data_IF_114258276601
#
_entry.id   IF_114258276601
#
_cell.length_a   1.000
_cell.length_b   1.000
_cell.length_c   1.000
_cell.angle_alpha   90.00
_cell.angle_beta   90.00
_cell.angle_gamma   90.00
#
_symmetry.space_group_name_H-M   'P 1'
#
loop_
_entity.id
_entity.type
_entity.pdbx_description
1 polymer ?
#
# COMPACT_ATOMS: atom_id res chain seq x y z
N UNK A 1 -18.54 -1.73 -15.46
CA UNK A 1 -19.38 -3.16 -14.75
C UNK A 1 -19.64 -4.01 -15.82
N UNK A 2 -19.04 -4.86 -16.44
CA UNK A 2 -19.15 -5.74 -18.11
C UNK A 2 -19.07 -6.92 -17.73
N UNK A 3 -17.92 -7.57 -17.03
CA UNK A 3 -17.51 -8.74 -16.75
C UNK A 3 -18.06 -8.90 -14.99
N UNK A 4 -19.14 -9.77 -15.10
CA UNK A 4 -19.33 -10.84 -13.65
C UNK A 4 -19.77 -11.65 -14.10
N UNK A 5 -20.24 -12.27 -15.29
CA UNK A 5 -20.72 -13.02 -16.03
C UNK A 5 -20.17 -13.26 -17.34
N UNK A 6 -19.56 -14.37 -17.97
CA UNK A 6 -18.98 -14.76 -18.86
C UNK A 6 -19.23 -14.81 -20.41
N UNK A 7 -20.35 -13.90 -20.46
CA UNK A 7 -21.10 -13.60 -21.49
C UNK A 7 -19.64 -12.07 -22.16
N UNK A 8 -18.59 -12.50 -22.38
CA UNK A 8 -17.98 -11.20 -22.59
C UNK A 8 -18.23 -10.56 -23.90
N UNK A 9 -18.71 -10.80 -24.60
CA UNK A 9 -19.42 -10.82 -26.07
C UNK A 9 -20.92 -9.74 -26.50
N UNK A 10 -21.40 -9.64 -25.08
CA UNK A 10 -22.71 -8.94 -25.03
C UNK A 10 -22.98 -8.07 -24.44
N UNK A 11 -23.76 -6.75 -24.75
CA UNK A 11 -24.15 -5.84 -23.88
C UNK A 11 -25.62 -5.58 -24.31
N UNK A 12 -25.73 -4.22 -23.36
CA UNK A 12 -27.22 -4.02 -23.57
C UNK A 12 -27.13 -2.89 -24.67
N UNK A 13 -28.03 -3.01 -25.62
CA UNK A 13 -28.03 -1.47 -26.90
C UNK A 13 -28.48 -0.68 -26.55
N UNK A 14 -29.13 -0.13 -25.39
CA UNK A 14 -29.26 1.25 -24.79
C UNK A 14 -27.95 2.01 -23.81
N UNK A 15 -27.22 0.58 -23.76
CA UNK A 15 -25.37 1.30 -23.41
C UNK A 15 -25.13 1.67 -24.84
N UNK A 16 -25.24 1.06 -25.75
CA UNK A 16 -24.42 1.89 -26.97
C UNK A 16 -25.33 2.74 -27.77
N UNK A 17 -26.27 2.73 -27.69
CA UNK A 17 -26.97 4.24 -27.64
C UNK A 17 -27.04 5.39 -27.11
N UNK A 18 -26.93 5.06 -25.91
CA UNK A 18 -25.83 6.40 -24.66
C UNK A 18 -24.73 6.76 -25.37
N UNK A 19 -23.64 5.74 -25.60
CA UNK A 19 -22.59 6.15 -26.38
C UNK A 19 -22.43 6.86 -27.41
N UNK A 20 -23.49 6.50 -28.29
CA UNK A 20 -23.54 7.56 -29.20
C UNK A 20 -23.91 8.70 -29.35
N UNK A 21 -25.16 8.37 -28.45
CA UNK A 21 -25.48 9.70 -28.55
C UNK A 21 -24.42 11.19 -27.90
N UNK A 22 -24.03 10.56 -26.59
CA UNK A 22 -22.92 11.46 -25.94
C UNK A 22 -21.87 11.88 -26.82
N UNK A 23 -21.58 11.00 -27.40
CA UNK A 23 -20.07 10.88 -27.66
C UNK A 23 -19.89 11.33 -28.83
N UNK A 24 -20.71 9.94 -29.82
CA UNK A 24 -20.59 10.05 -31.45
C UNK A 24 -21.46 10.96 -32.08
N UNK A 25 -22.94 11.05 -32.12
CA UNK A 25 -23.47 12.85 -32.17
C UNK A 25 -22.87 14.02 -31.94
N UNK A 26 -22.31 13.99 -31.08
CA UNK A 26 -21.41 15.54 -30.47
C UNK A 26 -20.58 15.80 -30.94
N UNK A 27 -20.10 14.95 -32.03
CA UNK A 27 -19.00 15.52 -32.86
C UNK A 27 -19.21 15.74 -33.97
N UNK A 28 -17.87 16.66 -34.64
CA UNK A 28 -18.48 17.58 -35.87
C UNK A 28 -18.04 16.52 -37.20
N UNK A 29 -17.18 15.28 -37.65
CA UNK A 29 -17.39 14.48 -37.90
C UNK A 29 -18.27 13.47 -38.50
N UNK A 30 -19.36 14.46 -39.67
CA UNK A 30 -20.41 13.35 -40.24
C UNK A 30 -20.20 11.66 -40.93
N UNK A 31 -18.81 11.27 -41.01
CA UNK A 31 -18.88 10.30 -41.76
C UNK A 31 -18.42 9.20 -40.38
N UNK A 32 -17.96 9.47 -40.01
CA UNK A 32 -17.87 9.10 -38.13
C UNK A 32 -19.32 8.35 -37.48
N UNK A 33 -20.39 9.78 -37.51
CA UNK A 33 -21.64 9.14 -37.31
C UNK A 33 -22.52 7.80 -38.50
N UNK A 34 -21.98 8.24 -39.57
CA UNK A 34 -22.94 7.47 -40.55
C UNK A 34 -21.93 5.74 -40.17
N UNK A 35 -20.87 5.97 -40.15
CA UNK A 35 -19.82 4.78 -40.20
C UNK A 35 -20.33 4.10 -38.72
N UNK A 36 -20.33 4.93 -37.55
CA UNK A 36 -20.56 4.06 -36.04
C UNK A 36 -22.17 3.81 -36.00
N UNK A 37 -23.04 4.23 -36.65
CA UNK A 37 -24.38 3.67 -36.76
C UNK A 37 -24.32 2.50 -36.27
N UNK A 38 -26.03 2.19 -36.02
CA UNK A 38 -26.15 0.24 -35.59
C UNK A 38 -26.27 -0.52 -36.72
N UNK A 39 -26.97 0.27 -37.65
CA UNK A 39 -26.98 -0.19 -39.01
C UNK A 39 -25.68 -0.48 -39.70
N UNK A 40 -25.11 0.46 -40.01
CA UNK A 40 -23.62 0.34 -40.35
C UNK A 40 -22.99 -0.76 -39.68
N UNK A 41 -23.03 -0.84 -38.33
CA UNK A 41 -22.04 -1.67 -37.65
C UNK A 41 -22.50 -3.26 -37.52
N UNK A 42 -23.85 -3.30 -38.19
CA UNK A 42 -24.68 -4.43 -38.43
C UNK A 42 -23.92 -4.89 -39.26
N UNK A 43 -24.02 -4.20 -40.60
CA UNK A 43 -23.85 -4.19 -41.73
C UNK A 43 -22.40 -4.76 -42.26
N UNK A 44 -21.39 -4.03 -41.58
CA UNK A 44 -20.33 -4.33 -41.54
C UNK A 44 -19.49 -5.54 -40.88
N UNK A 45 -20.67 -6.48 -40.13
CA UNK A 45 -20.66 -7.63 -39.31
C UNK A 45 -19.85 -6.89 -37.63
N UNK A 46 -19.63 -6.36 -37.54
CA UNK A 46 -19.20 -5.87 -36.23
C UNK A 46 -20.15 -5.88 -35.08
N UNK A 47 -21.60 -5.64 -35.22
CA UNK A 47 -22.60 -6.75 -34.50
C UNK A 47 -22.86 -7.87 -34.79
N UNK A 48 -22.94 -8.66 -34.39
CA UNK A 48 -23.56 -10.04 -34.98
C UNK A 48 -25.01 -10.49 -35.22
N UNK A 49 -25.49 -10.29 -33.89
CA UNK A 49 -26.42 -9.84 -33.84
C UNK A 49 -27.38 -9.01 -32.74
N UNK A 50 -28.75 -8.69 -32.57
CA UNK A 50 -29.23 -8.27 -31.97
C UNK A 50 -30.54 -8.75 -31.46
N UNK A 51 -30.31 -9.60 -29.75
CA UNK A 51 -31.58 -10.22 -28.87
C UNK A 51 -32.41 -9.31 -29.20
N UNK A 52 -33.71 -9.89 -30.18
CA UNK A 52 -35.10 -8.84 -29.55
C UNK A 52 -35.67 -9.09 -28.75
N UNK A 53 -35.72 -10.45 -27.78
CA UNK A 53 -36.30 -10.36 -25.93
C UNK A 53 -35.62 -9.85 -24.98
N UNK A 54 -34.06 -9.26 -25.49
CA UNK A 54 -33.08 -9.03 -23.85
C UNK A 54 -32.72 -7.89 -24.13
N UNK A 55 -32.48 -7.48 -25.68
CA UNK A 55 -32.22 -6.15 -26.09
C UNK A 55 -30.36 -6.29 -26.47
N UNK A 56 -29.71 -7.06 -25.96
CA UNK A 56 -28.69 -7.52 -26.47
C UNK A 56 -28.06 -7.33 -27.33
N UNK A 57 -27.09 -6.52 -27.59
CA UNK A 57 -26.20 -6.50 -28.87
C UNK A 57 -25.02 -7.75 -28.58
N UNK A 58 -24.75 -8.25 -29.59
CA UNK A 58 -23.46 -9.68 -29.74
C UNK A 58 -22.12 -8.55 -30.79
N UNK A 59 -21.39 -8.57 -30.19
CA UNK A 59 -20.05 -8.21 -30.75
C UNK A 59 -19.60 -9.33 -31.21
N UNK A 60 -18.72 -9.09 -32.65
CA UNK A 60 -17.98 -10.01 -33.04
C UNK A 60 -16.79 -10.48 -32.90
N UNK A 61 -16.11 -11.24 -31.99
CA UNK A 61 -15.61 -11.85 -31.30
C UNK A 61 -13.98 -11.83 -31.76
N UNK A 62 -13.69 -11.53 -33.54
CA UNK A 62 -12.59 -10.83 -34.16
C UNK A 62 -12.63 -9.05 -33.56
N UNK A 63 -13.50 -8.70 -33.61
CA UNK A 63 -13.37 -7.06 -32.53
C UNK A 63 -13.10 -7.17 -31.33
N UNK A 64 -13.83 -7.74 -30.89
CA UNK A 64 -13.87 -8.09 -29.70
C UNK A 64 -12.18 -8.43 -29.20
N UNK A 65 -11.75 -9.02 -29.96
CA UNK A 65 -10.20 -9.51 -29.81
C UNK A 65 -9.17 -8.35 -30.00
N UNK A 66 -9.68 -7.55 -31.23
CA UNK A 66 -8.78 -6.52 -31.39
C UNK A 66 -9.38 -5.16 -31.09
N UNK A 67 -10.05 -4.94 -29.94
CA UNK A 67 -10.49 -3.82 -29.12
C UNK A 67 -10.07 -4.75 -27.85
N UNK A 68 -9.52 -5.56 -27.75
CA UNK A 68 -9.09 -6.07 -26.02
C UNK A 68 -7.49 -5.88 -26.57
N UNK A 69 -7.34 -6.03 -27.37
CA UNK A 69 -5.55 -5.99 -27.91
C UNK A 69 -5.46 -4.53 -27.98
N UNK A 70 -5.98 -3.50 -28.74
CA UNK A 70 -6.12 -2.07 -28.07
C UNK A 70 -5.99 -1.59 -26.95
N UNK A 71 -6.74 -2.62 -26.18
CA UNK A 71 -6.59 -2.15 -24.30
C UNK A 71 -5.65 -2.38 -23.50
N UNK A 72 -4.64 -2.13 -23.93
CA UNK A 72 -3.29 -1.97 -23.47
C UNK A 72 -2.99 -1.73 -21.63
N UNK A 73 -4.34 -1.22 -21.32
CA UNK A 73 -4.92 -0.70 -19.92
C UNK A 73 -5.42 -2.36 -19.16
N UNK A 74 -6.12 -2.90 -20.02
CA UNK A 74 -6.49 -4.36 -19.19
C UNK A 74 -5.68 -5.79 -19.18
N UNK A 75 -4.44 -5.53 -20.23
CA UNK A 75 -3.59 -6.85 -20.39
C UNK A 75 -2.81 -6.97 -18.79
N UNK A 76 -2.38 -8.04 -18.72
CA UNK A 76 -1.66 -8.27 -17.43
C UNK A 76 -0.32 -8.57 -17.71
N UNK A 77 0.61 -7.90 -17.12
CA UNK A 77 1.87 -7.98 -17.31
C UNK A 77 2.22 -9.59 -17.07
N UNK A 78 3.44 -9.99 -17.64
CA UNK A 78 3.87 -11.27 -17.58
C UNK A 78 4.84 -11.25 -16.52
N UNK A 79 5.26 -12.03 -15.44
CA UNK A 79 5.98 -12.15 -14.64
C UNK A 79 6.62 -13.83 -14.43
N UNK A 80 7.48 -14.26 -13.62
CA UNK A 80 8.15 -15.11 -13.93
C UNK A 80 8.07 -16.65 -14.39
N UNK A 81 6.70 -16.66 -14.11
CA UNK A 81 6.29 -18.23 -14.39
C UNK A 81 5.74 -18.45 -16.34
N UNK A 82 5.47 -17.63 -16.51
CA UNK A 82 5.56 -17.44 -18.04
C UNK A 82 6.71 -17.83 -19.16
N UNK A 83 7.65 -16.58 -18.58
CA UNK A 83 9.20 -17.10 -19.22
C UNK A 83 9.59 -18.38 -18.71
N UNK A 84 9.59 -18.44 -17.83
CA UNK A 84 9.98 -20.16 -17.26
C UNK A 84 9.49 -21.09 -17.80
N UNK A 85 8.21 -21.09 -18.01
CA UNK A 85 7.26 -22.29 -18.75
C UNK A 85 7.68 -22.06 -20.23
N UNK A 86 8.37 -20.84 -20.87
CA UNK A 86 8.89 -20.87 -22.41
C UNK A 86 10.05 -21.40 -22.18
N UNK A 87 11.31 -20.78 -21.34
CA UNK A 87 12.05 -21.39 -20.97
C UNK A 87 12.17 -23.19 -21.52
N UNK A 88 11.11 -23.61 -20.48
CA UNK A 88 11.40 -25.19 -20.52
C UNK A 88 10.91 -25.76 -21.60
N UNK A 89 9.79 -25.18 -22.02
CA UNK A 89 9.24 -25.52 -23.66
C UNK A 89 10.80 -25.70 -24.51
N UNK A 90 11.17 -24.75 -24.83
CA UNK A 90 12.24 -24.48 -25.91
C UNK A 90 13.03 -25.17 -25.53
N UNK A 91 13.82 -25.94 -24.28
CA UNK A 91 14.08 -26.35 -23.57
C UNK A 91 14.04 -28.03 -24.16
N UNK A 92 13.00 -28.48 -23.96
CA UNK A 92 12.39 -29.96 -24.24
C UNK A 92 12.41 -29.86 -25.67
N UNK A 93 11.86 -28.67 -26.48
CA UNK A 93 11.74 -28.91 -28.17
C UNK A 93 13.19 -29.15 -28.93
N UNK A 94 14.13 -28.12 -27.90
CA UNK A 94 15.53 -28.28 -28.70
C UNK A 94 15.94 -29.68 -28.79
N UNK A 95 16.32 -29.85 -26.94
CA UNK A 95 16.26 -31.66 -26.95
C UNK A 95 16.11 -32.61 -27.81
N UNK A 96 14.44 -32.56 -28.34
CA UNK A 96 13.88 -33.73 -29.31
C UNK A 96 14.14 -33.52 -30.54
N UNK A 97 14.67 -32.21 -30.95
CA UNK A 97 15.09 -31.88 -32.01
C UNK A 97 16.23 -32.54 -32.65
N UNK A 98 17.69 -32.44 -31.71
CA UNK A 98 19.00 -33.00 -31.31
C UNK A 98 18.51 -34.51 -31.36
N UNK A 99 17.62 -35.48 -31.21
CA UNK A 99 17.71 -36.76 -30.84
C UNK A 99 17.00 -37.23 -32.06
N UNK A 100 16.13 -36.20 -32.83
CA UNK A 100 15.25 -37.22 -34.10
C UNK A 100 16.04 -36.88 -35.54
N UNK A 101 16.05 -38.08 -35.91
CA UNK A 101 16.24 -38.22 -37.57
C UNK A 101 15.90 -36.85 -38.08
N UNK A 102 16.75 -36.55 -39.10
CA UNK A 102 16.40 -34.79 -39.89
C UNK A 102 15.29 -35.21 -40.77
N UNK A 103 15.55 -36.12 -41.74
CA UNK A 103 14.41 -36.53 -42.50
C UNK A 103 13.21 -37.33 -42.29
N UNK A 104 12.94 -37.43 -40.82
CA UNK A 104 11.64 -38.00 -40.59
C UNK A 104 10.88 -37.08 -40.32
N UNK A 105 9.33 -37.67 -40.39
CA UNK A 105 8.02 -36.46 -40.51
C UNK A 105 8.28 -35.69 -39.06
N UNK A 106 8.60 -36.75 -37.56
CA UNK A 106 8.30 -36.46 -36.30
C UNK A 106 9.23 -35.16 -36.54
N UNK A 107 10.39 -35.22 -37.12
CA UNK A 107 10.98 -33.74 -36.96
C UNK A 107 10.56 -32.65 -37.84
N UNK A 108 9.99 -33.12 -38.74
CA UNK A 108 9.58 -32.12 -39.76
C UNK A 108 8.52 -31.48 -38.85
N UNK A 109 7.71 -32.39 -38.00
CA UNK A 109 6.47 -31.56 -37.31
C UNK A 109 6.89 -31.45 -35.60
N UNK A 110 7.76 -31.41 -35.23
CA UNK A 110 8.71 -30.88 -33.71
C UNK A 110 9.01 -29.67 -34.66
N UNK A 111 9.91 -29.51 -35.63
CA UNK A 111 10.48 -28.03 -35.80
C UNK A 111 9.53 -26.99 -36.37
N UNK A 112 8.82 -27.34 -37.25
CA UNK A 112 7.36 -26.80 -37.14
C UNK A 112 6.73 -26.08 -35.67
N UNK A 113 6.78 -26.47 -34.68
CA UNK A 113 5.97 -26.40 -33.58
C UNK A 113 7.11 -25.57 -32.91
N UNK A 114 8.45 -25.83 -32.89
CA UNK A 114 9.55 -24.84 -32.50
C UNK A 114 9.62 -23.81 -32.56
N UNK A 115 9.20 -23.62 -33.74
CA UNK A 115 9.05 -21.89 -34.70
C UNK A 115 7.48 -21.72 -34.21
N UNK A 116 6.77 -22.74 -34.27
CA UNK A 116 5.61 -21.32 -33.91
C UNK A 116 5.70 -21.17 -32.13
N UNK A 117 6.56 -22.12 -31.43
CA UNK A 117 6.56 -21.66 -30.23
C UNK A 117 7.04 -20.45 -29.99
N UNK A 118 8.39 -20.49 -30.65
CA UNK A 118 9.58 -18.89 -31.03
C UNK A 118 8.51 -17.91 -31.34
N UNK A 119 7.75 -17.80 -32.15
CA UNK A 119 6.91 -16.79 -32.84
C UNK A 119 5.76 -16.73 -31.77
N UNK A 120 5.52 -17.29 -30.71
CA UNK A 120 4.49 -17.17 -29.94
C UNK A 120 5.41 -16.56 -28.43
N UNK A 121 6.68 -16.81 -28.44
CA UNK A 121 7.63 -16.10 -27.39
C UNK A 121 7.73 -14.49 -27.82
N UNK A 122 7.67 -14.40 -29.11
CA UNK A 122 8.19 -13.09 -30.06
C UNK A 122 6.86 -11.92 -29.64
N UNK A 123 5.92 -12.81 -29.55
CA UNK A 123 4.53 -11.89 -29.85
C UNK A 123 4.43 -11.57 -28.19
N UNK A 124 4.33 -12.42 -27.09
CA UNK A 124 4.12 -12.41 -25.59
C UNK A 124 5.34 -11.61 -25.58
N UNK A 125 6.40 -11.28 -25.91
CA UNK A 125 7.64 -10.29 -25.72
C UNK A 125 7.11 -8.99 -25.77
N UNK A 126 6.61 -8.76 -27.20
CA UNK A 126 6.45 -7.30 -27.57
C UNK A 126 5.08 -6.76 -27.12
N UNK A 127 3.91 -7.84 -26.64
CA UNK A 127 2.53 -7.56 -25.86
C UNK A 127 3.15 -7.00 -24.47
N UNK A 128 4.06 -7.54 -24.04
CA UNK A 128 4.48 -7.30 -22.51
C UNK A 128 5.07 -6.31 -22.89
N UNK A 129 6.26 -5.87 -23.18
CA UNK A 129 6.60 -4.52 -23.40
C UNK A 129 5.57 -3.19 -23.98
N UNK A 130 4.70 -3.48 -24.24
CA UNK A 130 3.33 -2.25 -24.49
C UNK A 130 3.15 -2.42 -23.36
N UNK A 131 2.65 -3.24 -22.31
CA UNK A 131 2.21 -3.23 -21.15
C UNK A 131 2.90 -2.76 -20.51
N UNK A 132 4.35 -2.76 -20.16
CA UNK A 132 5.36 -2.41 -19.17
C UNK A 132 5.19 -1.04 -19.55
N UNK A 133 5.12 -0.26 -21.15
CA UNK A 133 5.73 0.88 -21.34
C UNK A 133 4.36 1.63 -20.77
N UNK A 134 3.15 1.54 -21.02
CA UNK A 134 1.84 2.16 -20.28
C UNK A 134 1.61 2.04 -19.11
N UNK A 135 2.51 0.86 -18.15
CA UNK A 135 2.04 0.92 -16.62
C UNK A 135 3.27 1.88 -15.93
N UNK A 136 4.72 2.07 -16.43
CA UNK A 136 5.45 3.05 -16.39
C UNK A 136 4.80 4.33 -16.59
N UNK A 137 4.74 4.67 -17.96
CA UNK A 137 3.47 5.74 -18.06
C UNK A 137 2.45 6.33 -17.30
N UNK A 138 2.04 5.42 -16.57
CA UNK A 138 0.98 5.42 -15.47
C UNK A 138 1.68 5.93 -14.81
N UNK A 139 2.99 5.22 -13.71
CA UNK A 139 3.42 5.84 -12.93
C UNK A 139 4.22 7.12 -12.98
N UNK A 140 4.39 7.60 -14.01
CA UNK A 140 5.01 8.68 -14.28
C UNK A 140 4.01 9.67 -14.12
N UNK A 141 2.67 9.49 -14.19
CA UNK A 141 1.66 10.11 -14.41
C UNK A 141 1.14 10.63 -13.04
N UNK A 142 1.27 9.41 -12.06
CA UNK A 142 0.77 9.48 -11.08
C UNK A 142 1.91 10.57 -9.78
N UNK A 143 3.39 9.90 -10.51
CA UNK A 143 4.23 10.79 -9.88
C UNK A 143 4.14 12.21 -10.39
N UNK A 144 3.69 12.94 -11.63
CA UNK A 144 3.73 14.32 -11.84
C UNK A 144 2.34 14.81 -11.03
N UNK A 145 1.38 14.02 -11.27
CA UNK A 145 0.45 14.52 -10.12
C UNK A 145 0.68 14.88 -8.98
N UNK A 146 1.07 13.91 -7.83
CA UNK A 146 1.46 14.44 -6.82
C UNK A 146 2.57 15.44 -6.81
N UNK A 147 3.49 15.59 -7.80
CA UNK A 147 4.31 16.51 -7.83
C UNK A 147 3.90 18.05 -7.65
N UNK A 148 2.53 18.14 -8.39
CA UNK A 148 1.59 18.86 -8.81
C UNK A 148 0.81 19.37 -7.72
N UNK A 149 1.01 18.18 -6.22
CA UNK A 149 -0.25 18.24 -4.96
C UNK A 149 -1.09 17.98 -4.97
N UNK A 150 -1.42 16.85 -6.10
CA UNK A 150 -2.51 15.46 -5.71
C UNK A 150 -2.16 14.56 -4.41
N UNK A 151 -3.09 14.28 -3.76
CA UNK A 151 -3.05 13.65 -2.29
C UNK A 151 -3.88 12.38 -2.59
N UNK A 152 -4.22 11.65 -3.78
CA UNK A 152 -4.86 10.72 -4.53
C UNK A 152 -3.99 9.40 -4.14
N UNK A 153 -2.73 9.42 -4.06
CA UNK A 153 -1.96 7.87 -3.87
C UNK A 153 -0.82 8.54 -2.76
N UNK A 154 -1.09 7.65 -2.00
CA UNK A 154 0.24 7.76 -1.10
C UNK A 154 2.07 7.87 -1.54
N UNK A 155 2.79 8.61 -0.71
CA UNK A 155 4.05 8.21 -1.14
C UNK A 155 4.67 6.39 -1.36
N UNK A 156 4.26 6.04 -0.13
CA UNK A 156 4.34 4.64 0.00
C UNK A 156 3.91 3.81 -1.20
N UNK A 157 2.47 4.04 -1.20
CA UNK A 157 1.51 3.22 -2.33
C UNK A 157 2.06 3.29 -3.78
N UNK A 158 2.21 4.52 -4.06
CA UNK A 158 3.06 4.84 -5.20
C UNK A 158 4.50 3.82 -5.19
N UNK A 159 5.44 4.24 -4.45
CA UNK A 159 7.00 3.21 -4.31
C UNK A 159 6.74 2.48 -4.39
N UNK A 160 6.20 1.06 -3.50
CA UNK A 160 5.63 -0.33 -3.63
C UNK A 160 4.93 -0.49 -5.18
N UNK A 161 4.31 0.35 -5.43
CA UNK A 161 3.78 0.13 -6.79
C UNK A 161 4.35 0.12 -8.02
N UNK A 162 5.38 0.83 -8.11
CA UNK A 162 6.25 1.28 -8.57
C UNK A 162 7.58 -0.01 -8.82
N UNK A 163 8.00 -0.51 -7.76
CA UNK A 163 8.50 -1.64 -7.29
C UNK A 163 8.34 -2.72 -7.52
N UNK A 164 6.85 -3.26 -7.28
CA UNK A 164 6.25 -4.33 -7.95
C UNK A 164 6.28 -4.55 -9.01
N UNK A 165 5.88 -3.11 -10.19
CA UNK A 165 6.22 -3.31 -11.65
C UNK A 165 7.50 -3.99 -12.23
N UNK A 166 8.64 -3.33 -11.37
CA UNK A 166 10.38 -3.65 -12.08
C UNK A 166 10.82 -5.06 -10.79
N UNK A 167 10.22 -5.59 -9.95
CA UNK A 167 10.71 -6.48 -9.76
C UNK A 167 9.79 -7.88 -10.71
N UNK A 168 8.67 -7.58 -10.27
CA UNK A 168 7.70 -8.16 -10.73
C UNK A 168 7.73 -9.04 -12.18
N UNK A 169 7.97 -7.89 -12.51
CA UNK A 169 7.67 -7.42 -14.11
C UNK A 169 8.78 -7.56 -15.30
N UNK A 170 9.43 -6.08 -15.03
CA UNK A 170 10.60 -5.68 -15.72
C UNK A 170 11.61 -7.00 -15.90
N UNK A 171 12.10 -7.27 -14.48
CA UNK A 171 12.88 -7.98 -14.08
C UNK A 171 13.33 -9.32 -14.93
N UNK A 172 11.75 -10.03 -14.79
CA UNK A 172 11.71 -11.32 -15.27
C UNK A 172 11.90 -11.72 -16.75
N UNK A 173 11.34 -10.54 -17.03
CA UNK A 173 11.72 -10.13 -19.07
C UNK A 173 13.10 -9.66 -19.54
N UNK A 174 13.43 -8.96 -18.06
CA UNK A 174 15.11 -8.87 -18.57
C UNK A 174 15.81 -10.14 -18.41
N UNK A 175 15.70 -11.09 -17.20
CA UNK A 175 16.39 -11.89 -17.43
C UNK A 175 16.42 -13.07 -18.19
N UNK A 176 15.01 -13.60 -18.60
CA UNK A 176 14.82 -14.11 -20.26
C UNK A 176 15.39 -13.75 -20.93
N UNK A 177 14.95 -12.52 -21.34
CA UNK A 177 16.02 -12.50 -23.08
C UNK A 177 17.29 -11.51 -23.26
N UNK A 178 17.92 -11.50 -22.05
CA UNK A 178 19.43 -11.19 -21.32
C UNK A 178 20.28 -12.28 -22.04
N UNK A 179 20.98 -12.55 -22.98
CA UNK A 179 21.95 -13.32 -23.24
C UNK A 179 23.32 -13.58 -22.57
N UNK A 180 23.05 -12.88 -21.39
CA UNK A 180 24.86 -12.94 -20.74
C UNK A 180 24.15 -13.45 -18.92
N UNK A 181 23.02 -13.62 -19.45
CA UNK A 181 22.51 -14.32 -17.63
C UNK A 181 22.47 -15.72 -17.34
N UNK A 182 23.81 -15.77 -16.59
CA UNK A 182 24.39 -17.09 -16.21
C UNK A 182 22.78 -17.24 -15.57
N UNK A 183 21.98 -18.66 -15.65
CA UNK A 183 21.40 -18.83 -14.68
C UNK A 183 22.44 -20.60 -13.74
N UNK A 184 22.04 -20.62 -12.54
CA UNK A 184 23.14 -21.38 -11.79
C UNK A 184 22.13 -22.52 -12.06
N UNK A 185 22.22 -23.87 -12.44
CA UNK A 185 22.06 -24.89 -12.48
C UNK A 185 20.72 -25.69 -13.62
N UNK A 186 20.74 -24.16 -14.63
CA UNK A 186 20.01 -24.72 -15.77
C UNK A 186 20.22 -23.83 -16.82
N UNK A 187 20.14 -24.44 -18.10
CA UNK A 187 20.53 -23.66 -19.49
C UNK A 187 19.58 -22.89 -19.82
N UNK A 188 20.21 -21.66 -19.98
CA UNK A 188 19.24 -20.03 -20.25
C UNK A 188 18.88 -20.43 -21.86
N UNK A 189 17.88 -19.47 -22.28
CA UNK A 189 17.31 -19.55 -23.29
C UNK A 189 18.47 -19.28 -23.87
N UNK A 190 19.00 -18.18 -24.10
CA UNK A 190 20.27 -18.32 -24.95
C UNK A 190 21.24 -19.04 -25.62
N UNK A 191 21.89 -19.88 -24.35
CA UNK A 191 22.46 -21.45 -24.62
C UNK A 191 22.04 -22.12 -25.55
N UNK A 192 20.72 -22.69 -24.77
CA UNK A 192 19.71 -23.50 -25.69
C UNK A 192 19.87 -23.00 -27.27
N UNK A 193 19.35 -22.22 -27.69
CA UNK A 193 19.47 -21.99 -28.80
C UNK A 193 20.46 -21.93 -29.90
N UNK A 194 21.70 -21.26 -29.03
CA UNK A 194 23.39 -21.53 -29.51
C UNK A 194 23.42 -23.04 -29.91
N UNK A 195 23.51 -23.94 -28.91
CA UNK A 195 23.46 -25.16 -28.73
C UNK A 195 22.46 -25.76 -30.25
N UNK A 196 21.55 -25.47 -30.34
CA UNK A 196 20.82 -25.93 -31.35
C UNK A 196 20.93 -25.53 -32.72
N UNK A 197 21.61 -23.63 -32.97
CA UNK A 197 22.18 -23.43 -34.14
C UNK A 197 23.40 -24.14 -34.77
N UNK A 198 24.44 -24.44 -33.71
CA UNK A 198 25.88 -25.64 -33.94
C UNK A 198 25.52 -26.43 -34.30
N UNK A 199 24.25 -27.62 -33.27
CA UNK A 199 23.81 -28.82 -33.75
C UNK A 199 23.63 -28.80 -35.58
N UNK A 200 22.67 -27.89 -35.71
CA UNK A 200 22.53 -27.61 -37.47
C UNK A 200 23.51 -26.85 -38.29
N UNK A 201 24.45 -26.83 -37.79
CA UNK A 201 25.64 -26.26 -38.33
C UNK A 201 26.51 -27.40 -38.77
N UNK A 202 26.47 -28.76 -37.42
CA UNK A 202 27.45 -29.57 -37.53
C UNK A 202 26.88 -30.50 -38.36
N UNK A 203 25.48 -30.90 -38.85
CA UNK A 203 24.80 -31.83 -39.68
C UNK A 203 24.79 -31.23 -40.60
N UNK A 204 25.88 -29.73 -41.21
CA UNK A 204 25.43 -29.50 -42.69
C UNK A 204 23.98 -28.77 -42.76
N UNK A 205 22.95 -28.48 -42.42
CA UNK A 205 21.75 -28.06 -42.08
C UNK A 205 21.83 -26.16 -42.05
N UNK A 206 22.76 -25.71 -42.68
CA UNK A 206 23.42 -24.32 -42.49
C UNK A 206 22.02 -23.09 -43.32
N UNK A 207 20.88 -23.55 -43.83
CA UNK A 207 19.94 -22.43 -43.98
C UNK A 207 19.30 -22.56 -42.84
N UNK A 208 18.73 -23.94 -42.07
CA UNK A 208 18.16 -23.43 -40.79
C UNK A 208 19.13 -23.15 -39.25
N UNK A 209 19.90 -23.40 -39.51
CA UNK A 209 21.29 -22.65 -38.27
C UNK A 209 20.81 -20.92 -38.79
N UNK A 210 20.96 -20.67 -40.35
CA UNK A 210 20.58 -19.00 -40.35
C UNK A 210 19.56 -18.68 -40.18
N UNK A 211 18.36 -19.49 -40.56
CA UNK A 211 17.03 -19.05 -40.05
C UNK A 211 16.48 -18.68 -38.82
N UNK A 212 17.36 -20.01 -37.56
CA UNK A 212 17.46 -20.10 -36.41
C UNK A 212 17.78 -18.81 -35.93
N UNK A 213 18.84 -18.39 -36.58
CA UNK A 213 19.91 -16.59 -35.51
C UNK A 213 18.96 -15.75 -36.09
N UNK A 214 18.32 -15.57 -37.28
CA UNK A 214 17.49 -14.43 -37.38
C UNK A 214 16.47 -14.65 -36.86
N UNK A 215 15.64 -15.42 -36.49
CA UNK A 215 14.84 -15.49 -34.97
C UNK A 215 14.98 -14.91 -33.73
N UNK A 216 16.08 -15.41 -33.20
CA UNK A 216 16.61 -15.41 -32.21
C UNK A 216 17.20 -14.49 -32.51
N UNK A 217 17.77 -13.80 -32.95
CA UNK A 217 18.27 -12.26 -33.00
C UNK A 217 16.85 -11.10 -32.87
N UNK A 218 15.62 -11.62 -33.48
CA UNK A 218 14.38 -10.61 -33.61
C UNK A 218 13.55 -10.59 -32.46
N UNK A 219 14.09 -12.11 -31.79
CA UNK A 219 13.70 -11.97 -30.33
C UNK A 219 14.02 -11.16 -28.88
N UNK A 220 15.51 -11.42 -29.31
CA UNK A 220 17.19 -10.74 -27.97
C UNK A 220 16.87 -9.09 -28.64
N UNK A 221 16.36 -8.46 -30.17
CA UNK A 221 16.29 -6.96 -29.94
C UNK A 221 15.26 -6.14 -28.94
N UNK A 222 14.60 -7.27 -28.59
CA UNK A 222 13.79 -6.30 -27.49
C UNK A 222 14.17 -5.92 -26.06
N UNK A 223 15.47 -6.69 -25.91
CA UNK A 223 16.29 -6.01 -24.87
C UNK A 223 16.94 -4.56 -24.13
N UNK A 224 16.80 -4.14 -26.05
CA UNK A 224 16.95 -2.26 -25.54
C UNK A 224 16.08 -1.77 -25.14
N UNK A 225 14.90 -1.95 -25.75
CA UNK A 225 13.33 -1.36 -25.26
C UNK A 225 13.09 -1.43 -23.82
N UNK A 226 13.18 -2.92 -23.18
CA UNK A 226 12.90 -3.00 -22.15
C UNK A 226 14.05 -2.73 -20.96
N UNK A 227 15.45 -2.72 -21.45
CA UNK A 227 15.94 -1.52 -21.34
C UNK A 227 15.99 -0.39 -20.76
N UNK A 228 15.45 0.16 -21.51
CA UNK A 228 14.49 1.79 -21.67
C UNK A 228 14.13 1.96 -20.88
N UNK A 229 12.81 0.80 -20.58
CA UNK A 229 11.53 1.09 -19.96
C UNK A 229 11.76 0.73 -18.22
N UNK A 230 13.02 0.03 -18.26
CA UNK A 230 13.78 -0.09 -16.71
C UNK A 230 14.75 0.65 -16.36
N UNK A 231 14.77 2.00 -17.05
CA UNK A 231 15.91 2.73 -16.82
C UNK A 231 15.22 3.78 -16.35
N UNK A 232 13.44 4.48 -17.53
CA UNK A 232 12.69 5.12 -17.22
C UNK A 232 12.19 4.87 -15.31
N UNK A 233 12.06 3.65 -15.16
CA UNK A 233 11.24 2.81 -14.05
C UNK A 233 11.93 3.54 -12.73
N UNK A 234 13.39 3.27 -12.90
CA UNK A 234 14.33 3.40 -11.98
C UNK A 234 14.68 5.10 -11.49
N UNK A 235 14.69 5.40 -12.64
CA UNK A 235 14.86 7.01 -12.45
C UNK A 235 13.43 7.71 -11.28
N UNK A 236 12.12 7.16 -11.27
CA UNK A 236 11.44 7.54 -10.25
C UNK A 236 11.25 6.71 -8.89
N UNK A 237 12.37 5.11 -8.81
CA UNK A 237 12.30 4.82 -7.84
C UNK A 237 13.29 5.33 -6.73
N UNK A 238 14.11 5.69 -7.58
CA UNK A 238 15.21 6.34 -7.00
C UNK A 238 14.88 7.78 -6.13
N UNK A 239 13.72 8.33 -7.16
CA UNK A 239 13.28 9.79 -6.45
C UNK A 239 12.76 9.25 -5.32
N UNK A 240 11.49 8.25 -5.32
CA UNK A 240 10.93 8.05 -4.79
C UNK A 240 11.07 7.80 -2.71
N UNK A 241 12.46 6.76 -3.71
CA UNK A 241 12.70 5.82 -2.18
C UNK A 241 13.91 7.41 -1.33
N UNK A 242 14.49 8.45 -2.26
CA UNK A 242 14.70 9.39 -1.76
C UNK A 242 13.43 10.35 -0.61
N UNK A 243 12.62 10.46 -1.25
CA UNK A 243 11.24 11.28 -0.69
C UNK A 243 10.95 10.70 0.41
N UNK A 244 10.76 8.81 0.16
CA UNK A 244 10.33 8.43 1.15
C UNK A 244 11.20 8.56 2.60
N UNK A 245 12.44 8.17 2.46
CA UNK A 245 13.79 8.50 3.36
C UNK A 245 13.67 10.03 4.49
N UNK A 246 14.11 11.06 3.72
CA UNK A 246 13.01 12.03 3.67
C UNK A 246 11.68 12.21 4.60
N UNK A 247 10.81 11.31 3.88
CA UNK A 247 9.60 11.53 4.97
C UNK A 247 9.66 11.08 6.29
N UNK A 248 10.58 9.49 6.29
CA UNK A 248 10.92 9.39 7.65
C UNK A 248 11.80 9.84 8.22
N UNK A 249 12.90 10.20 7.94
CA UNK A 249 13.45 11.38 8.91
C UNK A 249 13.04 12.64 9.60
N UNK A 250 11.85 13.05 8.75
CA UNK A 250 11.34 14.52 9.15
C UNK A 250 10.00 13.70 10.15
N UNK A 251 9.36 12.59 10.28
CA UNK A 251 8.60 11.88 10.82
C UNK A 251 9.26 11.62 12.23
N UNK A 252 10.64 10.90 12.41
CA UNK A 252 11.33 10.32 13.66
C UNK A 252 11.46 11.57 14.27
N UNK A 253 12.02 12.92 13.47
CA UNK A 253 12.74 13.97 14.29
C UNK A 253 11.54 14.64 15.30
N UNK A 254 10.04 14.50 14.13
CA UNK A 254 8.94 15.10 15.59
C UNK A 254 8.77 14.37 16.16
N UNK A 255 8.42 13.01 16.30
CA UNK A 255 8.60 11.88 17.08
C UNK A 255 9.01 12.33 18.48
N UNK A 256 10.21 12.94 18.33
CA UNK A 256 11.15 13.00 19.00
C UNK A 256 11.14 14.46 19.68
N UNK A 257 10.73 15.15 18.80
CA UNK A 257 10.45 16.48 19.75
C UNK A 257 9.37 16.23 20.23
N UNK A 258 7.58 15.67 20.36
CA UNK A 258 6.78 15.72 20.61
C UNK A 258 7.01 14.73 21.70
N UNK A 259 7.30 13.45 21.83
CA UNK A 259 8.22 12.92 23.11
C UNK A 259 8.78 13.99 23.83
N UNK A 260 9.39 14.45 23.65
CA UNK A 260 10.06 15.73 24.88
C UNK A 260 8.96 16.67 25.50
N UNK A 261 7.81 16.71 24.41
CA UNK A 261 6.93 17.36 25.35
C UNK A 261 5.97 16.78 26.46
N UNK A 262 5.87 15.32 25.89
CA UNK A 262 5.30 14.47 27.30
C UNK A 262 5.58 14.76 28.45
N UNK A 263 6.50 15.04 29.17
CA UNK A 263 6.86 15.58 30.68
C UNK A 263 6.54 17.04 31.19
N UNK A 264 6.23 17.68 29.99
CA UNK A 264 5.42 19.02 30.10
C UNK A 264 4.56 19.16 30.26
N UNK A 265 3.56 17.91 29.59
CA UNK A 265 1.92 17.90 29.85
C UNK A 265 1.31 17.82 31.06
N UNK A 266 1.86 17.84 32.01
CA UNK A 266 1.71 17.35 33.65
C UNK A 266 0.24 19.19 33.63
N UNK A 267 -0.64 18.65 33.60
CA UNK A 267 -2.22 20.11 33.54
C UNK A 267 -1.78 21.17 34.79
N UNK A 268 -1.09 21.03 35.39
CA UNK A 268 -1.11 22.46 36.19
C UNK A 268 -0.27 23.97 35.58
N UNK A 269 -0.03 24.11 33.99
CA UNK A 269 0.55 25.05 33.73
C UNK A 269 0.00 25.06 31.90
N UNK A 270 -0.08 26.12 32.10
CA UNK A 270 -0.27 26.91 30.83
C UNK A 270 1.33 27.24 29.79
N UNK A 271 1.05 27.57 28.44
CA UNK A 271 1.95 27.90 27.80
C UNK A 271 3.67 27.47 28.12
N UNK A 272 4.05 26.65 28.31
CA UNK A 272 5.56 25.89 28.32
C UNK A 272 5.79 25.38 26.66
N UNK A 273 7.23 26.17 26.73
CA UNK A 273 7.77 26.04 25.87
C UNK A 273 9.16 25.08 25.84
N UNK A 274 9.62 24.73 25.03
CA UNK A 274 11.24 23.72 24.74
C UNK A 274 12.28 25.36 24.86
N UNK A 275 13.00 24.75 25.87
CA UNK A 275 14.01 25.95 25.78
C UNK A 275 14.77 25.28 24.48
N UNK A 276 15.53 26.69 23.89
CA UNK A 276 16.62 26.98 22.91
C UNK A 276 17.76 25.91 23.19
N UNK A 277 18.18 25.71 24.65
CA UNK A 277 18.60 24.65 24.95
C UNK A 277 18.59 23.22 25.30
N UNK A 278 17.31 22.97 24.89
CA UNK A 278 16.69 21.44 24.85
C UNK A 278 17.69 20.53 24.13
N UNK A 279 17.66 19.38 24.67
CA UNK A 279 18.62 18.42 24.11
C UNK A 279 18.27 17.79 22.42
N UNK A 280 16.96 17.85 22.48
CA UNK A 280 15.75 17.68 21.90
C UNK A 280 16.28 18.68 20.34
N UNK A 281 16.98 20.07 20.72
CA UNK A 281 17.73 20.84 19.70
C UNK A 281 18.93 19.98 19.22
N UNK A 282 19.94 19.55 20.19
CA UNK A 282 21.13 19.51 19.71
C UNK A 282 20.80 18.19 18.52
N UNK A 283 20.33 17.22 19.03
CA UNK A 283 19.96 16.72 17.67
C UNK A 283 19.47 17.27 16.25
N UNK A 284 19.02 18.24 16.02
CA UNK A 284 18.31 18.65 14.96
C UNK A 284 19.89 20.01 14.27
N UNK A 285 20.80 19.52 14.67
CA UNK A 285 22.34 19.72 13.84
C UNK A 285 22.48 19.49 12.92
N UNK A 286 21.57 18.56 12.04
CA UNK A 286 21.54 18.45 10.88
C UNK A 286 20.78 19.65 9.59
N UNK A 287 20.38 20.51 10.42
CA UNK A 287 19.99 21.89 10.37
C UNK A 287 21.11 22.60 10.12
N UNK A 288 22.15 22.45 11.08
CA UNK A 288 23.32 23.56 11.08
C UNK A 288 24.16 23.60 10.32
N UNK A 289 24.48 25.08 9.14
CA UNK A 289 24.82 25.41 8.43
C UNK A 289 23.64 25.20 7.07
N UNK A 290 22.53 25.03 7.19
CA UNK A 290 21.77 25.16 5.96
C UNK A 290 21.75 26.70 5.51
N UNK A 291 22.18 27.68 6.76
CA UNK A 291 22.20 28.92 6.08
C UNK A 291 23.47 29.65 5.59
N UNK A 292 24.23 28.56 5.51
CA UNK A 292 25.75 28.49 4.96
C UNK A 292 26.05 27.59 3.34
N UNK A 293 25.12 26.24 4.24
CA UNK A 293 24.85 25.61 2.43
C UNK A 293 24.21 26.69 1.31
N UNK A 294 23.14 27.10 1.47
CA UNK A 294 22.72 27.71 0.69
C UNK A 294 23.34 28.66 -0.49
N UNK A 295 24.66 29.29 0.38
CA UNK A 295 25.55 29.86 -0.74
C UNK A 295 26.23 29.07 -1.77
N UNK A 296 26.39 27.70 -1.86
CA UNK A 296 27.64 26.98 -2.53
C UNK A 296 26.83 26.07 -2.70
N UNK A 297 25.79 25.73 -2.59
CA UNK A 297 24.81 24.27 -3.28
C UNK A 297 23.75 25.41 -4.39
N UNK A 298 23.48 26.18 -3.89
CA UNK A 298 21.81 27.04 -5.04
C UNK A 298 22.34 26.86 -6.37
N UNK A 299 23.26 26.43 -7.05
CA UNK A 299 23.55 25.93 -8.23
C UNK A 299 23.48 24.80 -8.45
N UNK A 300 23.22 23.69 -7.61
CA UNK A 300 23.40 22.14 -7.12
C UNK A 300 22.25 21.49 -6.90
N UNK A 301 21.20 22.42 -5.79
CA UNK A 301 20.35 21.95 -5.53
C UNK A 301 19.36 22.71 -5.92
N UNK A 302 18.72 22.05 -7.44
CA UNK A 302 17.32 22.76 -8.47
C UNK A 302 15.98 22.60 -7.51
N UNK A 303 16.14 21.97 -6.08
CA UNK A 303 15.48 21.91 -5.70
C UNK A 303 14.64 23.37 -5.59
N UNK A 304 13.32 23.86 -6.33
CA UNK A 304 12.50 25.04 -6.23
C UNK A 304 11.47 25.56 -5.08
N UNK A 305 12.58 26.88 -4.51
CA UNK A 305 11.70 26.87 -2.89
C UNK A 305 10.23 27.02 -2.94
N UNK A 306 9.52 27.36 -3.94
CA UNK A 306 8.19 27.69 -4.41
C UNK A 306 7.86 26.06 -4.10
N UNK A 307 8.52 25.02 -4.22
CA UNK A 307 7.47 23.73 -4.46
C UNK A 307 7.83 23.06 -2.64
N UNK A 308 8.71 23.31 -2.05
CA UNK A 308 8.48 23.00 -0.27
C UNK A 308 7.66 23.35 0.39
N UNK A 309 6.91 24.72 0.26
CA UNK A 309 6.03 25.01 1.03
C UNK A 309 5.04 23.92 0.29
N UNK A 310 4.68 23.90 -0.67
CA UNK A 310 3.89 23.19 -1.19
C UNK A 310 3.91 21.91 -1.21
N UNK A 311 4.97 21.17 -0.80
CA UNK A 311 4.81 19.66 -0.45
C UNK A 311 5.01 19.83 1.00
N UNK A 312 5.36 21.15 1.85
CA UNK A 312 4.98 21.17 3.33
C UNK A 312 3.25 21.05 3.26
N UNK A 313 2.59 22.09 3.06
CA UNK A 313 1.40 22.00 2.99
C UNK A 313 0.32 20.75 2.78
N UNK A 314 1.14 20.20 1.78
CA UNK A 314 0.30 18.63 1.43
C UNK A 314 0.77 17.67 2.36
N UNK A 315 2.06 17.66 3.02
CA UNK A 315 2.04 17.37 3.90
C UNK A 315 1.46 17.38 5.61
N UNK A 316 0.77 18.92 5.79
CA UNK A 316 0.29 19.20 6.99
C UNK A 316 -1.41 19.03 6.49
N UNK A 317 -2.11 19.29 5.16
CA UNK A 317 -2.96 18.57 5.18
C UNK A 317 -2.82 17.03 5.14
N UNK A 318 -1.91 16.03 4.52
CA UNK A 318 -1.73 14.46 4.78
C UNK A 318 -1.87 14.23 6.35
N UNK A 319 -1.59 14.98 7.37
CA UNK A 319 -1.35 14.62 8.63
C UNK A 319 -3.14 14.73 9.60
N UNK A 320 -3.30 16.04 8.65
CA UNK A 320 -4.48 15.91 9.23
C UNK A 320 -5.82 15.50 8.95
N UNK A 321 -5.57 14.73 7.88
CA UNK A 321 -6.63 13.59 6.89
C UNK A 321 -5.94 12.19 7.52
N UNK A 322 -5.20 12.22 8.24
CA UNK A 322 -4.80 10.69 8.75
C UNK A 322 -5.60 10.33 9.68
N UNK A 323 -6.33 9.16 9.89
CA UNK A 323 -7.37 8.69 10.30
C UNK A 323 -6.74 8.80 12.04
N UNK A 324 -7.05 9.39 12.80
CA UNK A 324 -6.13 9.34 14.23
C UNK A 324 -6.41 7.54 14.99
N UNK A 325 -4.96 7.26 14.63
CA UNK A 325 -5.50 6.10 15.39
C UNK A 325 -5.93 5.81 16.01
N UNK A 326 -6.95 4.83 16.18
CA UNK A 326 -8.51 4.89 17.15
C UNK A 326 -7.73 4.72 18.27
N UNK A 327 -8.13 5.41 19.11
CA UNK A 327 -7.94 5.09 20.51
C UNK A 327 -8.59 3.80 20.83
N UNK A 328 -7.16 3.07 20.70
CA UNK A 328 -8.27 1.20 21.68
C UNK A 328 -9.56 1.88 22.05
N UNK A 329 -10.66 1.08 22.16
CA UNK A 329 -11.72 1.92 23.16
C UNK A 329 -11.66 0.91 24.24
N UNK A 330 -10.79 1.91 25.10
CA UNK A 330 -10.81 1.27 26.40
C UNK A 330 -12.51 2.06 27.10
N UNK A 331 -13.22 0.78 27.48
CA UNK A 331 -14.22 1.33 27.71
C UNK A 331 -14.43 2.16 28.86
N UNK A 332 -13.38 1.94 29.65
CA UNK A 332 -13.51 2.81 30.78
C UNK A 332 -13.04 4.38 30.67
N UNK A 333 -13.61 5.30 30.98
CA UNK A 333 -13.55 6.61 31.07
C UNK A 333 -12.79 7.26 32.06
N UNK A 334 -12.36 8.02 31.95
CA UNK A 334 -11.49 8.79 33.27
C UNK A 334 -12.98 9.48 33.66
N UNK A 335 -12.86 9.32 35.07
CA UNK A 335 -13.92 10.23 36.20
C UNK A 335 -14.05 11.82 35.51
N UNK A 336 -15.15 12.21 35.63
CA UNK A 336 -15.49 13.43 35.18
C UNK A 336 -15.60 14.20 36.58
N UNK A 337 -14.65 15.36 36.28
CA UNK A 337 -14.51 16.84 37.17
C UNK A 337 -15.55 16.93 38.01
N UNK A 338 -16.72 17.17 37.77
CA UNK A 338 -17.90 17.31 38.08
C UNK A 338 -18.82 16.48 38.62
N UNK A 339 -19.37 15.58 39.69
CA UNK A 339 -20.15 14.83 40.03
C UNK A 339 -21.22 14.91 40.96
N UNK A 340 -22.08 15.04 40.79
CA UNK A 340 -23.54 15.59 41.50
C UNK A 340 -24.30 13.97 41.14
N UNK A 341 -24.05 13.70 42.78
CA UNK A 341 -25.17 12.86 43.38
C UNK A 341 -26.33 12.58 44.41
N UNK A 342 -27.20 12.45 44.19
CA UNK A 342 -28.53 12.61 45.22
C UNK A 342 -28.27 12.74 46.38
N UNK A 343 -28.87 13.24 47.18
CA UNK A 343 -28.63 13.56 48.34
C UNK A 343 -28.87 12.62 49.12
N UNK A 344 -29.87 11.88 49.08
CA UNK A 344 -30.16 10.70 49.73
C UNK A 344 -28.80 9.38 49.53
N UNK A 345 -28.56 9.61 48.35
CA UNK A 345 -27.73 8.41 48.19
C UNK A 345 -26.37 8.74 48.64
N UNK A 346 -26.13 9.87 48.99
CA UNK A 346 -24.85 10.76 50.02
C UNK A 346 -25.03 10.58 51.85
N UNK A 347 -26.01 10.13 51.89
CA UNK A 347 -26.66 10.46 53.43
C UNK A 347 -26.46 8.64 53.64
N UNK A 348 -26.76 7.73 52.64
CA UNK A 348 -26.37 6.36 52.62
C UNK A 348 -25.21 6.17 52.70
N UNK A 349 -24.07 6.52 51.98
CA UNK A 349 -22.87 6.18 51.62
C UNK A 349 -22.15 6.69 53.30
N UNK A 350 -22.99 7.95 53.92
CA UNK A 350 -22.25 8.10 55.22
C UNK A 350 -22.48 7.49 56.03
N UNK A 351 -23.61 7.09 56.19
CA UNK A 351 -24.37 6.27 57.47
C UNK A 351 -23.78 4.92 57.57
N UNK A 352 -23.25 4.35 56.04
CA UNK A 352 -22.62 2.96 55.72
C UNK A 352 -21.04 3.11 56.22
N UNK A 353 -20.79 4.38 55.76
CA UNK A 353 -19.09 4.59 55.35
C UNK A 353 -18.52 4.48 57.30
N UNK A 354 -19.34 5.25 58.39
CA UNK A 354 -18.98 5.71 59.70
C UNK A 354 -19.49 4.97 60.43
N UNK A 355 -20.57 4.21 60.41
CA UNK A 355 -21.14 3.02 61.50
C UNK A 355 -20.83 1.75 61.24
N UNK A 356 -20.80 0.85 59.79
CA UNK A 356 -20.65 -0.03 59.52
C UNK A 356 -19.20 -0.22 58.87
N UNK A 357 -18.73 0.45 58.72
CA UNK A 357 -16.97 -0.17 58.30
C UNK A 357 -16.06 0.28 59.24
N UNK A 358 -15.39 -0.85 59.90
CA UNK A 358 -14.52 -0.70 61.31
C UNK A 358 -13.53 -0.19 60.78
N UNK A 359 -12.62 1.17 61.35
CA UNK A 359 -11.11 1.46 61.33
C UNK A 359 -10.66 0.46 61.63
N UNK A 360 -9.99 -0.44 61.16
CA UNK A 360 -8.83 -1.55 61.46
C UNK A 360 -7.55 -0.67 62.23
N UNK A 361 -6.82 -1.38 62.69
CA UNK A 361 -5.34 -0.66 63.34
C UNK A 361 -4.00 -0.69 62.58
N UNK A 362 -4.49 -1.33 61.14
CA UNK A 362 -3.32 -1.49 60.13
C UNK A 362 -3.74 -1.49 58.98
N UNK A 363 -4.06 -0.94 58.10
CA UNK A 363 -4.51 -1.08 56.65
C UNK A 363 -3.63 -0.09 55.55
N UNK A 364 -3.16 -1.74 55.05
CA UNK A 364 -1.76 -0.96 53.69
C UNK A 364 -2.72 -0.75 52.39
N UNK A 365 -3.46 -0.13 52.25
CA UNK A 365 -4.18 0.34 50.86
C UNK A 365 -5.24 1.06 51.65
N UNK A 366 -5.63 1.88 52.31
CA UNK A 366 -6.93 2.76 52.83
C UNK A 366 -8.08 2.76 51.78
N UNK A 367 -8.04 3.24 50.49
CA UNK A 367 -8.31 3.32 49.55
C UNK A 367 -8.82 1.78 49.06
N UNK A 368 -7.89 1.07 48.77
CA UNK A 368 -8.47 -0.30 48.73
C UNK A 368 -9.35 -1.15 49.69
N UNK A 369 -9.30 -1.11 50.53
CA UNK A 369 -9.89 -1.17 51.81
C UNK A 369 -11.17 -0.91 52.03
N UNK A 370 -11.17 0.53 51.99
CA UNK A 370 -12.66 1.50 51.68
C UNK A 370 -13.17 0.60 50.65
N UNK A 371 -12.69 0.46 49.61
CA UNK A 371 -13.48 -0.17 47.85
C UNK A 371 -13.95 -1.49 48.47
N UNK A 372 -13.22 -2.14 48.71
CA UNK A 372 -13.73 -3.88 49.10
C UNK A 372 -14.74 -4.26 50.07
N UNK A 373 -14.81 -2.79 51.22
CA UNK A 373 -15.81 -3.06 52.44
C UNK A 373 -17.38 -2.09 51.21
N UNK A 374 -17.15 -1.34 50.80
CA UNK A 374 -18.39 -0.58 50.56
C UNK A 374 -18.94 -1.97 48.85
N UNK A 375 -18.06 -2.08 48.34
CA UNK A 375 -18.78 -3.59 47.53
C UNK A 375 -19.64 -4.34 48.39
N UNK A 376 -18.89 -4.38 49.20
CA UNK A 376 -19.55 -5.95 50.17
C UNK A 376 -20.57 -5.62 50.50
N UNK A 377 -20.79 -4.20 51.37
CA UNK A 377 -22.09 -4.09 51.68
C UNK A 377 -23.29 -3.37 51.07
N UNK A 378 -22.53 -2.66 49.70
CA UNK A 378 -23.22 -1.74 48.41
C UNK A 378 -22.80 -2.35 47.11
N UNK A 379 -23.41 -3.37 46.46
CA UNK A 379 -22.77 -4.18 45.62
C UNK A 379 -23.36 -3.61 44.13
N UNK A 380 -23.85 -2.52 44.03
CA UNK A 380 -24.43 -1.61 43.44
C UNK A 380 -23.67 0.07 43.64
N UNK A 381 -22.26 -0.23 44.11
CA UNK A 381 -21.35 1.25 44.33
C UNK A 381 -20.59 1.39 43.07
N UNK A 382 -20.51 2.51 42.59
CA UNK A 382 -19.48 2.87 41.12
C UNK A 382 -18.30 3.51 42.53
N UNK A 383 -17.17 3.61 41.87
CA UNK A 383 -16.15 4.51 41.63
C UNK A 383 -16.61 6.29 42.33
N UNK A 384 -17.72 6.93 42.19
CA UNK A 384 -18.98 8.00 42.43
C UNK A 384 -18.75 8.07 43.76
N UNK A 385 -19.57 6.94 44.01
CA UNK A 385 -19.69 6.41 45.67
C UNK A 385 -18.73 6.04 46.39
N UNK A 386 -17.60 5.30 45.82
CA UNK A 386 -16.29 5.36 46.29
C UNK A 386 -15.65 6.64 47.07
N UNK A 387 -15.46 7.86 46.28
CA UNK A 387 -15.05 8.73 46.34
C UNK A 387 -15.63 9.60 47.63
N UNK A 388 -16.79 9.67 47.88
CA UNK A 388 -17.64 10.18 48.89
C UNK A 388 -17.25 9.49 50.08
N UNK A 389 -17.32 8.06 50.13
CA UNK A 389 -16.98 7.01 50.97
C UNK A 389 -15.66 7.05 51.77
N UNK A 390 -14.61 7.58 50.93
CA UNK A 390 -13.24 7.61 51.61
C UNK A 390 -13.33 8.93 51.49
N UNK A 391 -14.09 10.02 51.52
CA UNK A 391 -13.71 11.62 51.75
C UNK A 391 -13.89 11.32 53.67
N UNK A 392 -15.17 10.82 54.03
CA UNK A 392 -15.84 10.19 55.17
C UNK A 392 -15.14 9.29 56.08
N UNK A 393 -14.57 8.43 55.46
CA UNK A 393 -13.37 7.24 56.08
C UNK A 393 -12.24 8.10 56.21
N UNK A 394 -11.83 9.12 55.62
CA UNK A 394 -10.56 9.62 55.70
C UNK A 394 -10.84 10.75 57.01
N UNK A 395 -11.81 11.52 56.83
CA UNK A 395 -12.36 12.05 58.01
C UNK A 395 -12.42 11.65 59.40
N UNK A 396 -12.16 10.20 59.40
CA UNK A 396 -12.65 9.28 60.62
C UNK A 396 -11.35 8.65 60.47
N UNK A 397 -10.48 8.87 60.33
CA UNK A 397 -8.45 8.37 60.50
C UNK A 397 -8.07 9.66 61.61
N UNK A 398 -6.87 9.15 62.34
CA UNK A 398 -6.07 10.34 62.44
C UNK A 398 -4.57 10.85 61.29
N UNK A 399 -5.28 11.52 60.96
CA UNK A 399 -4.08 11.93 59.89
C UNK A 399 -3.15 12.01 60.16
N UNK A 400 -2.23 12.14 61.74
CA UNK A 400 -1.05 11.90 62.12
C UNK A 400 -0.14 9.99 61.70
N UNK A 401 -1.37 9.51 61.64
CA UNK A 401 -1.34 8.02 61.59
C UNK A 401 -1.54 7.54 59.97
N UNK A 402 -1.48 8.27 58.72
CA UNK A 402 -1.99 7.93 57.41
C UNK A 402 0.01 8.60 56.77
N UNK A 403 0.20 7.74 56.23
CA UNK A 403 1.35 7.63 54.77
C UNK A 403 1.37 7.30 53.76
N UNK A 404 1.96 8.46 53.25
CA UNK A 404 1.44 8.10 51.21
C UNK A 404 3.08 7.41 50.65
N UNK A 405 2.57 6.55 50.05
CA UNK A 405 4.01 5.75 49.26
C UNK A 405 3.98 6.55 47.66
N UNK A 406 4.24 8.15 47.80
CA UNK A 406 4.85 8.55 46.57
C UNK A 406 5.03 7.94 45.36
N UNK A 407 5.71 6.62 45.49
CA UNK A 407 6.35 6.15 43.89
C UNK A 407 5.62 4.58 43.77
N UNK A 408 4.68 4.63 44.61
CA UNK A 408 3.42 3.08 44.33
C UNK A 408 2.29 3.77 44.00
N UNK A 409 1.82 3.10 42.79
CA UNK A 409 0.65 4.00 42.05
C UNK A 409 -0.32 2.69 42.46
N UNK A 410 -2.22 2.84 42.33
CA UNK A 410 -3.11 1.37 42.10
C UNK A 410 -3.89 2.20 41.27
N UNK A 411 -5.04 1.23 40.77
CA UNK A 411 -5.69 1.37 40.19
C UNK A 411 -6.71 1.20 40.75
N UNK A 412 -8.46 1.45 40.71
CA UNK A 412 -9.31 1.03 41.11
C UNK A 412 -10.29 1.11 40.00
N UNK A 413 -11.05 0.59 39.39
CA UNK A 413 -12.21 0.39 37.93
C UNK A 413 -13.73 -0.06 38.75
N UNK A 414 -14.95 0.43 38.06
CA UNK A 414 -15.91 0.00 38.41
C UNK A 414 -16.86 -0.40 37.25
N UNK A 415 -16.34 -1.01 35.99
CA UNK A 415 -16.45 -1.18 34.49
C UNK A 415 -16.96 -0.05 33.90
N UNK A 416 -16.99 1.24 34.16
CA UNK A 416 -17.32 2.22 33.58
C UNK A 416 -16.26 3.42 33.39
N UNK A 417 -15.75 3.84 34.88
CA UNK A 417 -15.16 4.53 35.19
C UNK A 417 -13.58 3.63 35.69
N UNK A 418 -12.38 4.65 36.00
CA UNK A 418 -11.27 3.98 36.30
C UNK A 418 -10.69 5.58 37.80
N UNK A 419 -10.04 5.16 38.49
CA UNK A 419 -9.40 5.75 38.91
C UNK A 419 -8.27 5.45 39.59
N UNK A 420 -6.95 6.57 38.87
CA UNK A 420 -5.48 5.99 39.17
C UNK A 420 -5.14 6.90 40.52
N UNK A 421 -4.53 5.88 41.83
CA UNK A 421 -4.08 7.17 43.21
C UNK A 421 -3.00 6.49 43.75
N UNK A 422 -2.28 7.39 44.35
CA UNK A 422 -1.02 7.42 45.21
C UNK A 422 -1.71 6.16 46.57
N UNK A 423 -0.69 5.36 46.52
CA UNK A 423 -1.64 4.33 47.82
C UNK A 423 -0.83 4.90 49.08
N UNK A 424 -2.08 5.37 49.95
CA UNK A 424 -2.39 5.46 51.72
C UNK A 424 -2.05 4.35 52.33
N UNK A 425 -1.05 4.33 53.42
CA UNK A 425 -1.18 3.11 54.24
C UNK A 425 -1.87 3.94 55.69
N UNK A 426 -2.42 3.10 56.63
CA UNK A 426 -3.18 3.99 57.91
C UNK A 426 -2.19 2.83 59.08
N UNK A 427 -1.61 3.27 59.92
CA UNK A 427 -1.08 2.31 61.35
C UNK A 427 -1.50 3.41 62.57
N UNK A 428 -2.38 2.64 63.04
CA UNK A 428 -2.71 3.01 64.46
C UNK A 428 -1.37 2.57 65.89
N UNK A 429 -0.54 3.18 66.57
CA UNK A 429 0.13 2.65 67.32
C UNK A 429 -0.19 2.02 68.76
#
# INVERSE_FOLDING_TARGET
MINANETALQFPMTAYLKFYEQVIYQDDDYALKDILSVEALLQANVFVNIDGLTNMVTLSKDIYNILVWLDISRKKQLDSQPFESHRQDVVRLANELTTLPIEGINFKETYAFFYEKLSDIQVDISENMRVLDYRVDEIADMYKSREMGSLETGLDELFHRAQHVYHRNITPCLEFINPSLELKGTKNLSETLKDLEHYFEEIGEVDKARTLQFRVGAIFCYYKDIRAIASRLNAYLVNLAQEREFFLSMERAFGVLVESLVPLRHGRHQNKYLNADSEVFKLATTFDGLEDHKKKYEKRFNYSPSRGLDHFNNYYEMMLRRPLKQKLDNPLRALPLEIDIEEERCEQILSITLYEIAVDNMIENVQRYVWQKLQELLPNAGIIDFLYALEYFLSALDDACVSQRRNDRDRIDDGVYYLDYIIWDYAEA
#
